data_IF_219532711342
#
_entry.id   IF_219532711342
#
_cell.length_a   1.000
_cell.length_b   1.000
_cell.length_c   1.000
_cell.angle_alpha   90.00
_cell.angle_beta   90.00
_cell.angle_gamma   90.00
#
_symmetry.space_group_name_H-M   'P 1'
#
loop_
_entity.id
_entity.type
_entity.pdbx_description
1 polymer ?
#
# COMPACT_ATOMS: atom_id res chain seq x y z
N UNK A 1 -11.82 13.65 -10.31
CA UNK A 1 -10.42 13.32 -10.34
C UNK A 1 -10.48 11.78 -9.84
N UNK A 2 -10.58 10.86 -11.01
CA UNK A 2 -10.65 9.76 -10.68
C UNK A 2 -9.39 9.10 -10.22
N UNK A 3 -9.23 7.86 -8.58
CA UNK A 3 -8.45 7.14 -8.44
C UNK A 3 -9.00 5.86 -9.06
N UNK A 4 -7.62 5.36 -9.12
CA UNK A 4 -7.68 4.01 -10.03
C UNK A 4 -6.77 3.00 -8.85
N UNK A 5 -6.73 2.21 -8.28
CA UNK A 5 -5.58 1.26 -7.71
C UNK A 5 -5.77 -0.04 -8.57
N UNK A 6 -4.37 0.07 -8.76
CA UNK A 6 -3.98 -0.90 -10.23
C UNK A 6 -3.51 -2.15 -9.01
N UNK A 7 -2.24 -1.83 -8.17
CA UNK A 7 -1.95 -2.62 -7.66
C UNK A 7 -1.74 -3.09 -5.85
N UNK A 8 -1.39 -3.40 -5.14
CA UNK A 8 -1.04 -3.49 -3.72
C UNK A 8 -0.30 -4.69 -3.57
N UNK A 9 1.01 -4.12 -3.53
CA UNK A 9 2.43 -5.43 -3.02
C UNK A 9 2.28 -4.99 -1.44
N UNK A 10 2.13 -6.14 -0.86
CA UNK A 10 2.96 -6.11 0.47
C UNK A 10 4.46 -6.63 0.59
N UNK A 11 5.00 -5.80 1.66
CA UNK A 11 6.33 -5.91 1.71
C UNK A 11 6.67 -7.19 3.36
N UNK A 12 7.03 -8.03 3.28
CA UNK A 12 7.51 -8.68 4.56
C UNK A 12 9.12 -8.64 4.80
N UNK A 13 8.90 -8.40 5.79
CA UNK A 13 10.44 -8.82 7.12
C UNK A 13 10.89 -10.26 7.20
N UNK A 14 11.55 -11.20 6.14
CA UNK A 14 12.24 -12.14 6.93
C UNK A 14 12.82 -12.13 7.96
N UNK A 15 12.57 -12.41 9.54
CA UNK A 15 13.19 -12.97 10.43
C UNK A 15 13.78 -14.09 10.29
N UNK A 16 14.72 -14.36 10.36
CA UNK A 16 15.67 -15.40 10.65
C UNK A 16 16.23 -15.55 11.98
N UNK A 17 15.78 -16.49 13.16
CA UNK A 17 16.97 -16.47 14.06
C UNK A 17 17.95 -17.96 14.31
N UNK A 18 18.72 -17.69 14.73
CA UNK A 18 19.52 -19.03 14.72
C UNK A 18 19.16 -20.12 15.72
N UNK A 19 18.07 -20.97 15.31
CA UNK A 19 17.32 -22.14 15.62
C UNK A 19 15.77 -22.38 15.47
N UNK A 20 15.25 -21.20 14.42
CA UNK A 20 14.15 -21.93 14.25
C UNK A 20 13.93 -22.42 13.23
N UNK A 21 12.70 -23.06 13.34
CA UNK A 21 12.51 -24.57 11.93
C UNK A 21 11.55 -24.03 11.06
N UNK A 22 10.62 -22.80 11.47
CA UNK A 22 10.04 -21.82 10.12
C UNK A 22 10.73 -20.55 10.28
N UNK A 23 10.39 -20.17 8.88
CA UNK A 23 10.43 -18.89 8.25
C UNK A 23 9.20 -18.09 8.81
N UNK A 24 9.67 -17.08 10.03
CA UNK A 24 8.04 -16.21 10.09
C UNK A 24 8.23 -14.76 9.64
N UNK A 25 7.24 -14.82 8.42
CA UNK A 25 6.83 -13.94 7.53
C UNK A 25 5.98 -12.76 8.39
N UNK A 26 6.89 -11.53 8.72
CA UNK A 26 6.03 -10.43 9.38
C UNK A 26 5.93 -9.41 8.29
N UNK A 27 4.54 -8.84 7.96
CA UNK A 27 4.36 -8.27 6.69
C UNK A 27 4.60 -6.58 7.45
N UNK A 28 5.25 -5.60 6.55
CA UNK A 28 5.76 -4.76 7.32
C UNK A 28 5.27 -3.33 6.60
N UNK A 29 5.19 -3.22 5.38
CA UNK A 29 4.11 -2.33 4.51
C UNK A 29 3.41 -2.65 3.39
N UNK A 30 2.53 -2.23 3.44
CA UNK A 30 1.82 -2.29 2.55
C UNK A 30 1.97 -1.06 1.16
N UNK A 31 2.76 -1.08 -0.07
CA UNK A 31 2.31 -0.44 -1.51
C UNK A 31 1.01 -0.25 -1.93
N UNK A 32 0.67 0.28 -1.85
CA UNK A 32 -0.24 0.66 -2.97
C UNK A 32 -0.13 1.64 -3.97
N UNK A 33 0.10 0.97 -5.10
CA UNK A 33 0.24 1.70 -6.66
C UNK A 33 -0.84 1.84 -7.04
N UNK A 34 -1.32 3.53 -7.52
CA UNK A 34 -2.47 3.62 -7.69
C UNK A 34 -2.37 5.13 -8.95
N UNK A 35 -3.27 5.09 -10.27
CA UNK A 35 -3.41 5.85 -11.11
C UNK A 35 -4.56 6.99 -10.75
N UNK A 36 -3.81 8.61 -11.07
CA UNK A 36 -4.80 9.24 -11.07
C UNK A 36 -5.30 9.88 -12.56
N UNK A 37 -6.21 9.94 -12.60
CA UNK A 37 -7.37 10.08 -14.01
C UNK A 37 -7.75 11.29 -13.61
N UNK A 38 -6.95 12.55 -14.62
CA UNK A 38 -7.85 14.09 -14.33
C UNK A 38 -8.06 14.15 -15.97
N UNK A 39 -9.30 14.22 -16.92
CA UNK A 39 -9.14 14.61 -18.02
C UNK A 39 -8.62 13.16 -19.49
N UNK A 40 -7.81 13.81 -19.45
CA UNK A 40 -6.79 13.42 -20.64
C UNK A 40 -5.45 12.79 -19.93
N UNK A 41 -5.00 13.63 -18.46
CA UNK A 41 -4.03 13.67 -17.83
C UNK A 41 -4.43 12.13 -17.41
N UNK A 42 -3.07 11.01 -17.01
CA UNK A 42 -3.21 10.14 -16.34
C UNK A 42 -1.54 10.10 -15.58
N UNK A 43 -1.53 10.27 -14.05
CA UNK A 43 -0.11 10.55 -12.98
C UNK A 43 -0.28 9.30 -12.47
N UNK A 44 0.62 7.92 -12.18
CA UNK A 44 0.48 7.05 -11.62
C UNK A 44 1.43 7.45 -10.58
N UNK A 45 0.91 7.41 -8.69
CA UNK A 45 1.18 7.39 -8.15
C UNK A 45 1.90 5.93 -7.32
N UNK A 46 2.78 6.06 -6.06
CA UNK A 46 3.08 4.63 -5.24
C UNK A 46 2.40 5.62 -3.56
N UNK A 47 1.90 5.30 -3.03
CA UNK A 47 1.71 5.17 -1.57
C UNK A 47 2.16 3.81 -0.69
N UNK A 48 3.07 4.17 0.43
CA UNK A 48 3.61 3.40 1.04
C UNK A 48 2.75 3.62 2.35
N UNK A 49 2.17 2.63 3.17
CA UNK A 49 1.37 2.21 4.62
C UNK A 49 1.54 1.31 5.20
N UNK A 50 1.79 1.63 6.45
CA UNK A 50 2.33 0.02 7.11
C UNK A 50 1.05 -0.88 7.17
N UNK A 51 1.69 -1.83 7.21
CA UNK A 51 0.88 -3.13 6.91
C UNK A 51 -0.12 -2.98 8.29
N UNK A 52 -0.07 -3.06 9.25
CA UNK A 52 -1.13 -2.54 10.31
C UNK A 52 -2.25 -1.66 10.05
N UNK A 53 -1.48 -0.73 9.58
CA UNK A 53 -2.64 0.42 9.18
C UNK A 53 -3.77 0.41 8.00
N UNK A 54 -2.64 -0.17 6.84
CA UNK A 54 -3.23 -1.07 5.74
C UNK A 54 -4.71 -2.09 6.43
N UNK A 55 -4.53 -2.88 7.24
CA UNK A 55 -5.38 -4.27 7.29
C UNK A 55 -6.66 -3.46 7.93
N UNK A 56 -6.71 -2.74 8.26
CA UNK A 56 -7.96 -1.72 9.13
C UNK A 56 -8.57 -0.73 8.07
N UNK A 57 -7.97 -0.38 7.30
CA UNK A 57 -8.53 0.55 6.26
C UNK A 57 -9.13 -0.32 5.11
N UNK A 58 -10.35 0.93 4.98
CA UNK A 58 -11.22 0.71 3.86
C UNK A 58 -10.93 1.05 2.83
N UNK A 59 -11.78 0.74 1.49
CA UNK A 59 -11.19 1.43 0.17
C UNK A 59 -11.51 2.31 -0.05
N UNK A 60 -12.62 3.21 0.89
CA UNK A 60 -12.92 4.67 0.66
C UNK A 60 -11.77 5.36 1.78
N UNK A 61 -11.25 5.21 3.07
CA UNK A 61 -9.99 5.24 3.45
C UNK A 61 -8.50 5.51 2.50
N UNK A 62 -8.09 4.60 2.19
CA UNK A 62 -7.16 4.23 0.91
C UNK A 62 -7.19 5.31 -0.10
N UNK A 63 -8.55 5.87 -0.66
CA UNK A 63 -8.59 7.12 -1.35
C UNK A 63 -8.59 8.23 -0.71
N UNK A 64 -9.11 8.39 0.42
CA UNK A 64 -9.25 9.98 1.09
C UNK A 64 -7.62 9.77 1.38
N UNK A 65 -6.31 9.07 2.24
CA UNK A 65 -5.29 9.10 2.19
C UNK A 65 -4.39 9.49 1.01
N UNK A 66 -5.23 8.76 -0.05
CA UNK A 66 -4.34 9.28 -1.77
C UNK A 66 -4.56 10.73 -1.79
N UNK A 67 -6.04 11.35 -1.61
CA UNK A 67 -6.25 12.36 -1.58
C UNK A 67 -5.52 13.81 -0.78
N UNK A 68 -5.37 13.22 0.64
CA UNK A 68 -4.50 14.05 1.37
C UNK A 68 -2.83 14.38 0.63
N UNK A 69 -2.66 12.92 0.49
CA UNK A 69 -1.10 13.50 -0.28
C UNK A 69 -0.62 13.99 -1.23
N UNK A 70 -1.81 14.25 -2.24
CA UNK A 70 -1.76 15.07 -3.25
C UNK A 70 -1.80 16.65 -2.57
N UNK A 71 -1.79 17.00 -1.58
CA UNK A 71 -2.81 18.52 -1.60
C UNK A 71 -1.43 19.20 0.14
#
# INVERSE_FOLDING_TARGET
>A
MNIYIKDVSIEYLEVTRMGDKEQRLNPTDAIVSYELIKGNNNLSGRLSTPFDEYKEMKHEDLINKIHENLF
#
